data_IF_857926495529
#
_entry.id   IF_857926495529
#
_cell.length_a   1.000
_cell.length_b   1.000
_cell.length_c   1.000
_cell.angle_alpha   90.00
_cell.angle_beta   90.00
_cell.angle_gamma   90.00
#
_symmetry.space_group_name_H-M   'P 1'
#
loop_
_entity.id
_entity.type
_entity.pdbx_description
1 polymer ?
#
# COMPACT_ATOMS: atom_id res chain seq x y z
N UNK A 1 22.37 -32.47 -15.24
CA UNK A 1 21.23 -33.57 -15.83
C UNK A 1 21.14 -34.79 -14.13
N UNK A 2 21.71 -35.17 -13.86
CA UNK A 2 21.78 -36.31 -12.69
C UNK A 2 21.62 -35.77 -11.41
N UNK A 3 21.74 -34.32 -11.08
CA UNK A 3 21.60 -33.59 -9.62
C UNK A 3 19.75 -33.29 -9.98
N UNK A 4 19.76 -32.87 -10.80
CA UNK A 4 18.31 -32.16 -11.51
C UNK A 4 17.33 -33.30 -10.99
N UNK A 5 17.38 -34.54 -12.07
CA UNK A 5 16.48 -35.97 -11.53
C UNK A 5 16.49 -36.80 -10.00
N UNK A 6 17.75 -36.22 -9.21
CA UNK A 6 17.42 -36.65 -8.03
C UNK A 6 16.54 -35.56 -7.14
N UNK A 7 17.06 -34.36 -7.50
CA UNK A 7 15.40 -33.46 -6.38
C UNK A 7 14.59 -33.64 -7.06
N UNK A 8 13.85 -34.14 -8.06
CA UNK A 8 12.65 -34.42 -8.25
C UNK A 8 11.85 -35.97 -7.23
N UNK A 9 13.30 -36.38 -7.97
CA UNK A 9 13.15 -37.79 -6.55
C UNK A 9 13.25 -37.97 -4.97
N UNK A 10 13.63 -36.89 -4.72
CA UNK A 10 13.70 -36.40 -2.98
C UNK A 10 12.46 -35.95 -2.74
N UNK A 11 11.94 -34.89 -3.37
CA UNK A 11 10.78 -34.11 -3.27
C UNK A 11 9.27 -35.00 -2.92
N UNK A 12 9.58 -36.18 -4.39
CA UNK A 12 8.05 -37.43 -4.29
C UNK A 12 8.60 -38.07 -3.47
N UNK A 13 9.27 -38.40 -2.80
CA UNK A 13 9.69 -39.54 -1.67
C UNK A 13 9.15 -38.84 -0.32
N UNK A 14 9.20 -37.90 -0.36
CA UNK A 14 8.87 -37.09 0.78
C UNK A 14 7.35 -37.03 0.85
N UNK A 15 7.02 -37.17 -0.15
CA UNK A 15 5.33 -36.45 -0.23
C UNK A 15 4.54 -37.98 -0.40
N UNK A 16 5.50 -39.13 -0.95
CA UNK A 16 5.08 -40.74 -0.95
C UNK A 16 4.77 -40.95 0.66
N UNK A 17 5.53 -40.56 2.06
CA UNK A 17 5.54 -40.56 3.24
C UNK A 17 4.51 -39.87 4.08
N UNK A 18 3.40 -39.53 3.63
CA UNK A 18 2.80 -38.65 4.19
C UNK A 18 2.11 -39.23 5.42
N UNK A 19 1.32 -40.58 5.96
CA UNK A 19 1.18 -41.02 6.85
C UNK A 19 2.40 -40.76 7.95
N UNK A 20 3.66 -41.17 7.64
CA UNK A 20 4.89 -41.76 9.04
C UNK A 20 5.73 -40.32 9.23
N UNK A 21 5.21 -39.00 8.32
CA UNK A 21 6.66 -37.85 8.39
C UNK A 21 6.69 -37.64 10.28
N UNK A 22 8.07 -38.24 9.79
CA UNK A 22 8.69 -37.57 11.86
C UNK A 22 9.85 -35.96 11.64
N UNK A 23 9.38 -35.32 12.67
CA UNK A 23 10.76 -34.34 12.70
C UNK A 23 11.69 -34.14 12.33
N UNK A 24 12.36 -35.51 12.40
CA UNK A 24 13.50 -36.53 12.19
C UNK A 24 13.79 -36.46 10.74
N UNK A 25 13.21 -36.89 9.76
CA UNK A 25 12.47 -37.38 8.44
C UNK A 25 12.83 -35.72 7.69
N UNK A 26 12.22 -35.10 8.32
CA UNK A 26 12.01 -33.50 7.77
C UNK A 26 13.64 -32.92 7.65
N UNK A 27 14.15 -33.24 9.08
CA UNK A 27 15.41 -32.02 9.23
C UNK A 27 16.09 -33.42 7.76
N UNK A 28 16.39 -34.56 7.61
CA UNK A 28 17.17 -35.33 6.59
C UNK A 28 16.84 -34.86 5.30
N UNK A 29 15.58 -34.67 5.33
CA UNK A 29 15.43 -34.16 3.70
C UNK A 29 15.50 -32.90 3.18
N UNK A 30 15.05 -32.51 4.31
CA UNK A 30 15.53 -31.08 4.24
C UNK A 30 17.46 -31.22 4.17
N UNK A 31 18.67 -31.36 4.40
CA UNK A 31 19.51 -31.35 4.64
C UNK A 31 20.13 -32.26 2.98
N UNK A 32 19.22 -33.01 2.59
CA UNK A 32 19.06 -33.53 1.42
C UNK A 32 19.17 -32.67 0.37
N UNK A 33 18.13 -31.82 0.41
CA UNK A 33 17.85 -31.23 -0.62
C UNK A 33 19.26 -29.64 -0.88
N UNK A 34 19.69 -29.30 0.17
CA UNK A 34 20.48 -28.38 0.36
C UNK A 34 21.55 -29.10 -0.10
N UNK A 35 21.89 -29.92 0.16
CA UNK A 35 23.26 -30.95 -0.56
C UNK A 35 23.12 -30.77 -1.99
N UNK A 36 21.95 -30.70 -2.32
CA UNK A 36 21.95 -31.29 -4.16
C UNK A 36 22.30 -29.80 -4.42
N UNK A 37 21.78 -28.84 -4.32
CA UNK A 37 21.83 -27.58 -4.02
C UNK A 37 23.05 -26.63 -4.07
N UNK A 38 24.43 -27.79 -3.66
CA UNK A 38 25.59 -27.16 -3.35
C UNK A 38 25.91 -26.80 -1.92
N UNK A 39 24.59 -26.52 -1.12
CA UNK A 39 25.27 -26.21 0.27
C UNK A 39 25.64 -27.37 1.34
N UNK A 40 27.38 -27.47 2.00
CA UNK A 40 27.56 -28.04 2.58
C UNK A 40 27.54 -27.35 3.99
N UNK A 41 27.79 -26.30 4.07
CA UNK A 41 27.90 -25.99 5.88
C UNK A 41 26.29 -24.85 5.76
N UNK A 42 25.40 -25.88 6.75
CA UNK A 42 24.17 -24.49 7.16
C UNK A 42 23.99 -24.77 8.38
N UNK A 43 23.84 -23.27 9.08
CA UNK A 43 23.36 -23.61 10.69
C UNK A 43 22.03 -23.48 10.83
N UNK A 44 21.44 -24.17 12.20
CA UNK A 44 20.32 -24.20 12.29
C UNK A 44 19.38 -22.75 12.97
N UNK A 45 18.65 -22.75 12.65
CA UNK A 45 17.87 -21.53 13.05
C UNK A 45 17.06 -21.98 14.31
N UNK A 46 17.04 -21.39 15.39
CA UNK A 46 16.31 -21.88 16.67
C UNK A 46 14.82 -21.01 16.34
N UNK A 47 14.15 -21.66 16.53
CA UNK A 47 12.07 -21.67 15.72
C UNK A 47 11.91 -20.93 17.50
N UNK A 48 11.23 -19.31 17.36
CA UNK A 48 10.86 -18.87 18.33
C UNK A 48 9.34 -19.40 18.95
N UNK A 49 9.14 -19.83 20.22
CA UNK A 49 8.34 -20.11 21.21
C UNK A 49 6.66 -20.21 20.43
N UNK A 50 6.36 -18.92 19.62
CA UNK A 50 5.55 -18.07 19.13
C UNK A 50 5.45 -19.54 17.73
N UNK A 51 5.97 -19.40 17.06
CA UNK A 51 6.16 -20.46 15.87
C UNK A 51 6.50 -22.03 15.71
N UNK A 52 6.13 -22.71 16.99
CA UNK A 52 6.13 -23.85 17.28
C UNK A 52 4.77 -24.73 16.64
N UNK A 53 4.09 -24.27 16.45
CA UNK A 53 2.71 -24.55 16.16
C UNK A 53 3.20 -24.76 14.32
N UNK A 54 4.06 -24.01 13.41
CA UNK A 54 4.05 -24.26 12.31
C UNK A 54 5.07 -25.32 12.10
N UNK A 55 6.17 -26.11 12.80
CA UNK A 55 7.13 -26.98 12.73
C UNK A 55 7.95 -27.00 11.63
N UNK A 56 8.55 -25.87 11.64
CA UNK A 56 9.82 -25.47 10.49
C UNK A 56 10.80 -26.47 10.68
N UNK A 57 11.76 -26.76 10.21
CA UNK A 57 13.36 -26.66 10.17
C UNK A 57 13.43 -25.92 9.56
N UNK A 58 14.12 -25.14 10.18
CA UNK A 58 14.77 -23.94 9.69
C UNK A 58 16.66 -23.78 9.57
N UNK A 59 17.00 -23.25 8.32
CA UNK A 59 18.48 -22.87 8.23
C UNK A 59 18.78 -21.90 7.66
N UNK A 60 20.02 -21.19 8.06
CA UNK A 60 20.62 -19.86 7.26
C UNK A 60 21.84 -20.53 6.66
N UNK A 61 21.47 -20.24 5.28
CA UNK A 61 22.58 -20.50 4.10
C UNK A 61 23.15 -19.06 4.23
N UNK A 62 24.56 -19.31 4.30
CA UNK A 62 25.25 -18.04 4.01
C UNK A 62 26.32 -18.09 2.77
N UNK A 63 26.18 -17.20 1.53
CA UNK A 63 26.87 -17.26 0.78
C UNK A 63 28.20 -15.78 0.36
N UNK A 64 29.39 -16.09 0.53
CA UNK A 64 30.17 -15.11 0.41
C UNK A 64 30.20 -13.96 1.87
N UNK A 65 30.20 -12.88 1.80
CA UNK A 65 30.50 -12.01 3.16
C UNK A 65 29.06 -11.04 3.03
N UNK A 66 28.34 -10.88 2.47
CA UNK A 66 26.73 -9.97 2.11
C UNK A 66 25.81 -10.60 1.75
N UNK A 67 25.77 -12.03 1.22
CA UNK A 67 24.48 -12.84 0.91
C UNK A 67 23.88 -14.25 1.97
N UNK A 68 22.70 -13.65 2.29
CA UNK A 68 22.09 -14.87 3.53
C UNK A 68 20.69 -14.92 2.79
N UNK A 69 20.28 -16.46 2.71
CA UNK A 69 19.27 -16.85 2.93
C UNK A 69 18.76 -17.55 3.86
N UNK A 70 17.07 -17.05 4.40
CA UNK A 70 16.97 -18.36 5.35
C UNK A 70 15.69 -19.11 5.14
N UNK A 71 16.44 -21.07 4.92
CA UNK A 71 15.68 -21.69 4.33
C UNK A 71 14.78 -22.99 5.11
N UNK A 72 13.56 -22.12 5.22
CA UNK A 72 12.09 -22.94 5.91
C UNK A 72 11.58 -24.43 5.10
N UNK A 73 11.75 -25.77 6.42
CA UNK A 73 11.05 -26.71 5.43
C UNK A 73 10.33 -26.75 6.11
N UNK A 74 8.68 -26.93 5.88
CA UNK A 74 7.17 -27.32 6.63
C UNK A 74 7.31 -28.84 6.35
N UNK A 75 5.99 -28.88 7.12
CA UNK A 75 5.34 -30.21 6.79
C UNK A 75 5.00 -30.24 5.20
N UNK A 76 4.44 -31.32 4.68
CA UNK A 76 4.05 -31.39 3.45
C UNK A 76 1.93 -31.19 3.88
N UNK A 77 1.86 -30.09 2.86
CA UNK A 77 0.62 -29.11 3.05
C UNK A 77 0.19 -28.32 4.22
N UNK A 78 1.12 -27.73 5.01
CA UNK A 78 1.69 -26.48 5.28
C UNK A 78 1.70 -25.41 4.99
N UNK A 79 1.98 -25.66 3.77
CA UNK A 79 1.69 -23.98 2.90
C UNK A 79 0.80 -24.62 1.55
N UNK A 80 0.21 -23.76 1.17
CA UNK A 80 -1.08 -23.15 -0.01
C UNK A 80 -0.05 -23.68 -0.92
N UNK A 81 -0.50 -23.66 -2.48
CA UNK A 81 -0.12 -23.62 -3.96
C UNK A 81 0.05 -22.26 -3.90
N UNK A 82 1.15 -21.86 -5.00
CA UNK A 82 1.00 -20.34 -4.96
C UNK A 82 -0.08 -20.11 -5.97
N UNK A 83 -0.09 -20.81 -6.79
CA UNK A 83 -1.21 -20.52 -8.12
C UNK A 83 -2.45 -20.35 -7.46
N UNK A 84 -3.00 -20.74 -6.40
CA UNK A 84 -3.93 -20.82 -6.08
C UNK A 84 -4.09 -19.78 -4.85
N UNK A 85 -2.78 -18.66 -4.11
CA UNK A 85 -3.07 -17.59 -3.49
C UNK A 85 -3.12 -16.30 -4.91
N UNK A 86 -2.29 -16.62 -6.06
CA UNK A 86 -2.33 -15.77 -6.86
C UNK A 86 -3.66 -15.56 -7.59
N UNK A 87 -5.00 -16.81 -7.52
CA UNK A 87 -5.77 -16.40 -8.33
C UNK A 87 -6.67 -15.75 -7.15
N UNK A 88 -6.43 -15.51 -5.85
CA UNK A 88 -6.95 -14.84 -5.44
C UNK A 88 -6.44 -13.35 -4.94
N UNK A 89 -5.46 -13.12 -5.52
CA UNK A 89 -4.79 -11.91 -5.56
C UNK A 89 -3.78 -11.63 -4.13
N UNK A 90 -3.83 -12.79 -3.57
CA UNK A 90 -2.62 -12.93 -2.25
C UNK A 90 -1.49 -13.23 -2.53
N UNK A 91 -0.16 -12.87 -1.32
CA UNK A 91 0.88 -13.10 -1.82
C UNK A 91 1.44 -13.94 -1.10
N UNK A 92 1.04 -14.69 0.34
CA UNK A 92 1.18 -15.30 1.30
C UNK A 92 -0.12 -16.08 1.81
N UNK A 93 0.30 -16.96 1.92
CA UNK A 93 -0.50 -17.82 3.09
C UNK A 93 -0.20 -17.59 4.53
N UNK A 94 -0.69 -18.03 5.69
CA UNK A 94 -0.55 -17.83 6.90
C UNK A 94 0.91 -18.43 7.51
N UNK A 95 1.40 -19.13 6.57
CA UNK A 95 2.68 -20.23 7.03
C UNK A 95 3.74 -19.38 6.64
N UNK A 96 3.79 -19.07 5.08
CA UNK A 96 4.58 -17.98 4.57
C UNK A 96 4.94 -16.58 5.46
N UNK A 97 3.88 -16.13 5.65
CA UNK A 97 3.64 -14.72 6.42
C UNK A 97 4.28 -15.04 7.52
N UNK A 98 4.44 -15.95 8.19
CA UNK A 98 4.84 -16.46 9.74
C UNK A 98 6.04 -16.04 9.29
N UNK A 99 6.73 -17.13 8.41
CA UNK A 99 8.22 -17.60 8.33
C UNK A 99 8.73 -16.35 7.53
N UNK A 100 8.57 -15.42 6.51
CA UNK A 100 8.82 -14.66 6.16
C UNK A 100 9.11 -13.23 6.97
N UNK A 101 8.44 -13.05 8.33
CA UNK A 101 8.14 -12.45 9.30
C UNK A 101 9.80 -12.91 10.08
N UNK A 102 9.73 -14.03 10.43
CA UNK A 102 11.16 -14.91 10.94
C UNK A 102 11.87 -14.05 10.38
N UNK A 103 11.84 -14.66 9.46
CA UNK A 103 13.21 -14.29 8.37
C UNK A 103 13.75 -13.07 8.66
N UNK A 104 13.02 -11.70 8.24
CA UNK A 104 13.07 -10.05 8.99
C UNK A 104 13.53 -10.41 10.00
N UNK A 105 13.02 -11.02 10.87
CA UNK A 105 13.29 -10.85 12.52
C UNK A 105 14.79 -10.63 12.88
N UNK A 106 15.93 -11.64 11.69
CA UNK A 106 17.00 -12.50 12.27
C UNK A 106 17.75 -11.78 11.35
N UNK A 107 17.41 -10.55 10.31
CA UNK A 107 17.84 -9.44 9.67
C UNK A 107 18.58 -10.33 8.11
N UNK A 108 18.04 -11.50 7.69
CA UNK A 108 17.81 -12.36 6.63
C UNK A 108 17.43 -11.53 5.74
N UNK A 109 17.77 -11.38 4.30
CA UNK A 109 16.99 -10.72 2.89
C UNK A 109 16.22 -11.69 2.49
N UNK A 110 16.83 -12.90 2.33
CA UNK A 110 15.87 -13.72 1.31
C UNK A 110 15.22 -14.98 2.34
N UNK A 111 14.22 -15.16 1.44
CA UNK A 111 13.56 -16.23 2.64
C UNK A 111 12.88 -17.22 1.58
N UNK A 112 13.55 -18.88 1.55
CA UNK A 112 13.12 -19.91 0.60
C UNK A 112 11.91 -20.82 2.03
N UNK A 113 10.86 -21.10 0.95
CA UNK A 113 9.92 -21.54 1.75
C UNK A 113 9.46 -22.86 1.36
N UNK A 114 9.48 -24.04 1.82
CA UNK A 114 9.19 -25.49 1.14
C UNK A 114 8.65 -26.63 1.81
N UNK A 115 7.61 -26.92 1.44
CA UNK A 115 7.32 -28.15 1.77
C UNK A 115 7.83 -29.41 1.06
N UNK A 116 8.57 -29.03 0.30
CA UNK A 116 9.98 -30.10 -0.69
C UNK A 116 8.45 -30.39 -2.08
N UNK A 117 6.89 -29.56 -1.96
CA UNK A 117 6.31 -30.34 -3.16
C UNK A 117 5.85 -28.41 -4.11
N UNK A 118 5.68 -27.60 -2.86
CA UNK A 118 5.42 -25.91 -3.11
C UNK A 118 6.52 -25.84 -2.71
N UNK A 119 6.94 -24.51 -3.35
CA UNK A 119 8.17 -23.76 -3.12
C UNK A 119 8.02 -22.07 -3.47
N UNK A 120 8.45 -21.47 -2.44
CA UNK A 120 8.38 -19.98 -2.35
C UNK A 120 10.13 -19.16 -2.29
N UNK A 121 9.92 -17.94 -2.96
CA UNK A 121 11.20 -17.58 -2.60
C UNK A 121 10.78 -16.41 -2.49
N UNK A 122 10.85 -15.16 -0.93
CA UNK A 122 11.01 -14.10 -1.16
C UNK A 122 11.75 -12.95 -0.59
N UNK A 123 11.43 -12.23 -1.14
CA UNK A 123 12.73 -10.49 -0.98
C UNK A 123 11.80 -10.38 0.71
N UNK A 124 12.58 -10.74 1.60
CA UNK A 124 12.20 -10.64 2.80
C UNK A 124 11.98 -8.77 3.43
N UNK A 125 12.86 -8.32 2.62
CA UNK A 125 12.74 -6.87 3.02
C UNK A 125 11.46 -5.99 2.56
N UNK A 126 11.62 -6.66 0.96
CA UNK A 126 10.15 -5.88 0.31
C UNK A 126 8.94 -6.63 0.49
N UNK A 127 9.01 -7.65 0.91
CA UNK A 127 7.85 -8.66 0.49
C UNK A 127 7.57 -9.41 -0.10
N UNK A 128 8.16 -9.05 -1.43
CA UNK A 128 8.02 -9.57 -2.70
C UNK A 128 7.92 -10.81 -3.25
N UNK A 129 7.49 -11.88 -3.86
CA UNK A 129 7.32 -13.03 -3.96
C UNK A 129 7.78 -13.23 -5.30
N UNK A 130 9.95 -13.53 -5.63
CA UNK A 130 10.33 -13.67 -6.49
C UNK A 130 10.78 -14.88 -7.33
N UNK A 131 10.37 -15.98 -7.15
CA UNK A 131 9.88 -17.33 -7.29
C UNK A 131 8.85 -18.14 -6.77
N UNK A 132 8.46 -19.27 -7.58
CA UNK A 132 7.32 -20.04 -6.63
C UNK A 132 7.15 -21.24 -8.02
N UNK A 133 6.93 -21.88 -7.05
CA UNK A 133 6.75 -23.25 -7.89
C UNK A 133 5.55 -24.30 -7.19
N UNK A 134 4.40 -24.61 -7.50
CA UNK A 134 3.33 -25.76 -7.51
C UNK A 134 3.77 -26.94 -7.51
N UNK A 135 5.09 -27.04 -7.93
CA UNK A 135 5.25 -28.56 -7.88
C UNK A 135 6.63 -28.84 -8.13
N UNK A 136 7.29 -29.73 -7.90
CA UNK A 136 8.36 -30.36 -7.89
C UNK A 136 9.56 -30.23 -9.45
N UNK A 137 8.77 -30.58 -10.84
CA UNK A 137 8.85 -30.45 -11.97
C UNK A 137 9.33 -28.72 -12.17
N UNK A 138 8.11 -27.94 -11.56
CA UNK A 138 8.14 -26.69 -11.66
C UNK A 138 9.83 -25.95 -10.93
N UNK A 139 9.90 -26.45 -9.95
CA UNK A 139 10.91 -25.91 -8.98
C UNK A 139 12.60 -26.30 -9.72
N UNK A 140 12.30 -27.45 -9.87
CA UNK A 140 13.80 -28.26 -10.52
C UNK A 140 13.99 -26.82 -12.07
N UNK A 141 12.49 -26.52 -12.86
CA UNK A 141 13.03 -25.95 -14.11
C UNK A 141 13.53 -24.76 -13.85
N UNK A 142 12.79 -23.61 -12.80
CA UNK A 142 12.94 -22.19 -12.15
C UNK A 142 13.60 -21.94 -11.07
N UNK A 143 13.47 -22.53 -10.41
CA UNK A 143 14.24 -22.06 -8.88
C UNK A 143 15.58 -23.09 -8.96
N UNK A 144 15.53 -23.95 -9.07
CA UNK A 144 17.01 -25.03 -8.56
C UNK A 144 17.95 -24.39 -8.68
N UNK A 145 18.10 -24.04 -9.61
CA UNK A 145 19.65 -22.95 -10.56
C UNK A 145 20.00 -22.04 -9.72
N UNK A 146 18.78 -21.02 -10.15
CA UNK A 146 18.98 -19.55 -9.27
C UNK A 146 19.64 -19.91 -7.50
N UNK A 147 18.98 -20.91 -6.86
CA UNK A 147 18.97 -21.39 -5.57
C UNK A 147 20.29 -21.96 -5.19
N UNK A 148 21.14 -22.44 -6.06
CA UNK A 148 22.29 -23.06 -5.74
C UNK A 148 23.45 -22.11 -5.38
N UNK A 149 24.48 -22.61 -4.41
CA UNK A 149 25.13 -21.80 -3.91
C UNK A 149 26.12 -21.54 -4.86
N UNK A 150 26.97 -21.74 -5.74
CA UNK A 150 27.30 -20.98 -7.01
C UNK A 150 27.09 -20.12 -7.55
N UNK A 151 25.64 -19.95 -7.56
CA UNK A 151 24.91 -18.78 -8.62
C UNK A 151 24.95 -18.05 -7.73
N UNK A 152 24.36 -18.08 -6.86
CA UNK A 152 24.37 -17.22 -5.46
C UNK A 152 25.35 -16.14 -5.09
N UNK A 153 26.34 -17.27 -5.40
CA UNK A 153 27.99 -16.82 -4.77
C UNK A 153 28.42 -15.64 -6.13
N UNK A 154 27.64 -16.14 -7.45
CA UNK A 154 27.45 -15.49 -8.42
C UNK A 154 27.08 -13.67 -8.76
N UNK A 155 26.45 -13.61 -7.74
CA UNK A 155 25.15 -12.69 -7.91
C UNK A 155 23.88 -13.14 -8.75
N UNK A 156 23.15 -14.91 -8.37
CA UNK A 156 21.91 -14.47 -9.19
C UNK A 156 20.95 -13.81 -8.96
N UNK A 157 21.13 -13.83 -7.62
CA UNK A 157 19.92 -13.40 -6.92
C UNK A 157 19.33 -11.69 -6.99
N UNK A 158 20.37 -11.19 -7.26
CA UNK A 158 20.38 -9.70 -8.22
C UNK A 158 19.71 -9.84 -9.66
N UNK A 159 19.74 -10.70 -10.48
CA UNK A 159 19.39 -10.99 -11.84
C UNK A 159 17.97 -11.21 -11.31
N UNK A 160 16.89 -11.93 -10.66
CA UNK A 160 15.77 -12.35 -10.83
C UNK A 160 14.97 -11.03 -10.32
N UNK A 161 14.38 -11.37 -12.01
CA UNK A 161 13.19 -10.51 -12.10
C UNK A 161 12.15 -10.13 -11.17
N UNK A 162 12.35 -9.14 -11.13
CA UNK A 162 10.80 -8.64 -9.79
C UNK A 162 9.82 -8.56 -10.04
N UNK A 163 8.66 -8.83 -9.73
CA UNK A 163 7.36 -8.56 -10.49
C UNK A 163 6.90 -7.16 -10.72
N UNK A 164 6.58 -6.72 -12.06
CA UNK A 164 6.04 -5.62 -12.18
C UNK A 164 4.83 -4.91 -11.45
N UNK A 165 5.09 -3.65 -11.13
CA UNK A 165 4.20 -2.91 -10.56
C UNK A 165 2.35 -3.52 -10.93
N UNK A 166 2.34 -3.52 -12.08
CA UNK A 166 0.82 -3.97 -12.70
C UNK A 166 0.31 -5.09 -12.81
N UNK A 167 1.48 -5.97 -11.81
CA UNK A 167 0.96 -7.29 -12.11
C UNK A 167 0.76 -7.73 -10.08
N UNK A 168 1.47 -6.54 -9.81
CA UNK A 168 0.65 -6.12 -8.03
C UNK A 168 -0.65 -5.39 -8.42
N UNK A 169 -0.80 -4.58 -8.87
CA UNK A 169 -1.86 -3.91 -9.34
C UNK A 169 -2.97 -4.74 -9.31
N UNK A 170 -3.08 -5.62 -10.78
CA UNK A 170 -3.63 -6.86 -11.43
C UNK A 170 -4.05 -8.13 -9.75
N UNK A 171 -3.52 -8.49 -8.73
CA UNK A 171 -3.49 -9.30 -8.10
C UNK A 171 -4.53 -8.10 -6.75
N UNK A 172 -3.95 -7.03 -6.40
CA UNK A 172 -4.78 -6.06 -5.61
C UNK A 172 -6.59 -6.26 -6.65
N UNK A 173 -6.53 -5.71 -7.72
CA UNK A 173 -7.65 -6.02 -8.48
C UNK A 173 -8.79 -6.93 -8.08
N UNK A 174 -8.19 -8.17 -8.14
CA UNK A 174 -8.73 -9.62 -8.02
C UNK A 174 -9.09 -9.37 -6.71
N UNK A 175 -8.01 -9.49 -5.99
CA UNK A 175 -8.44 -9.59 -4.54
C UNK A 175 -10.25 -8.31 -4.03
N UNK A 176 -9.65 -6.72 -4.40
CA UNK A 176 -10.68 -6.31 -4.05
C UNK A 176 -12.01 -6.76 -4.50
N UNK A 177 -11.74 -6.79 -6.09
CA UNK A 177 -13.37 -7.90 -6.92
C UNK A 177 -14.19 -8.97 -6.06
N UNK A 178 -13.11 -9.83 -5.50
CA UNK A 178 -13.45 -10.89 -4.86
C UNK A 178 -14.10 -11.01 -3.51
N UNK A 179 -13.58 -9.30 -3.08
CA UNK A 179 -14.41 -9.25 -1.60
C UNK A 179 -15.68 -8.22 -1.70
N UNK A 180 -15.59 -7.42 -2.87
CA UNK A 180 -16.24 -6.69 -3.16
C UNK A 180 -17.71 -7.60 -3.58
N UNK A 181 -18.12 -8.57 -4.23
CA UNK A 181 -18.60 -9.92 -5.15
C UNK A 181 -19.28 -10.40 -3.17
N UNK A 182 -18.22 -11.01 -2.69
CA UNK A 182 -18.37 -11.56 -1.29
C UNK A 182 -19.48 -10.86 -0.35
N UNK A 183 -18.80 -9.47 -0.18
CA UNK A 183 -19.60 -8.88 0.55
C UNK A 183 -20.93 -8.10 0.23
N UNK A 184 -21.00 -8.31 -0.83
CA UNK A 184 -22.77 -7.83 -1.52
C UNK A 184 -23.11 -9.41 -1.57
N UNK A 185 -23.06 -10.35 -1.98
CA UNK A 185 -23.68 -11.90 -1.76
C UNK A 185 -24.15 -12.40 -0.42
N UNK A 186 -22.76 -11.73 0.48
CA UNK A 186 -23.34 -12.11 1.78
C UNK A 186 -24.14 -11.03 2.72
N UNK A 187 -24.11 -10.15 2.44
CA UNK A 187 -25.30 -8.87 3.01
C UNK A 187 -26.24 -8.18 2.53
N UNK A 188 -26.23 -8.04 1.07
CA UNK A 188 -27.34 -7.77 0.17
C UNK A 188 -26.86 -6.04 0.23
N UNK A 189 -25.42 -5.74 0.55
CA UNK A 189 -24.83 -4.41 0.03
C UNK A 189 -25.54 -3.72 -1.43
N UNK A 190 -25.39 -2.62 -1.48
CA UNK A 190 -25.02 -2.01 -2.79
C UNK A 190 -23.95 -1.97 -3.29
N UNK A 191 -23.45 -1.66 -4.44
CA UNK A 191 -21.86 -1.92 -4.83
C UNK A 191 -21.54 -0.47 -4.30
N UNK A 192 -21.73 0.73 -4.27
CA UNK A 192 -20.94 1.82 -3.43
C UNK A 192 -20.72 1.45 -1.93
N UNK A 193 -21.98 0.83 -1.33
CA UNK A 193 -21.04 0.36 0.13
C UNK A 193 -20.47 -0.76 0.56
N UNK A 194 -19.92 -1.98 -0.89
CA UNK A 194 -18.98 -2.67 -0.44
C UNK A 194 -17.99 -2.13 -1.17
N UNK A 195 -17.64 -1.08 -1.87
CA UNK A 195 -16.48 -0.59 -2.62
C UNK A 195 -15.80 0.21 -1.57
N UNK A 196 -16.79 1.09 -0.85
CA UNK A 196 -16.74 2.06 0.63
C UNK A 196 -15.45 0.73 1.31
N UNK A 197 -16.27 -0.39 2.10
CA UNK A 197 -15.54 -1.53 2.77
C UNK A 197 -14.15 -1.32 2.81
N UNK A 198 -13.88 -1.73 0.89
CA UNK A 198 -12.48 -1.79 0.59
C UNK A 198 -11.54 -0.65 0.66
N UNK A 199 -12.36 0.31 0.22
CA UNK A 199 -11.72 1.35 0.12
C UNK A 199 -11.21 1.94 2.07
N UNK A 200 -11.60 1.45 2.99
CA UNK A 200 -11.91 2.03 4.26
C UNK A 200 -10.55 0.75 4.45
N UNK A 201 -10.77 -0.20 4.24
CA UNK A 201 -9.10 -1.62 4.08
C UNK A 201 -7.99 -0.63 3.91
N UNK A 202 -8.08 -0.76 2.27
CA UNK A 202 -7.16 0.12 1.68
C UNK A 202 -6.41 1.24 2.57
N UNK A 203 -7.16 2.28 2.79
CA UNK A 203 -6.41 3.46 3.13
C UNK A 203 -5.92 2.81 4.93
N UNK A 204 -6.74 2.28 5.66
CA UNK A 204 -6.43 1.64 6.99
C UNK A 204 -5.09 0.74 6.34
N UNK A 205 -4.96 0.06 5.93
CA UNK A 205 -3.27 -0.92 5.72
C UNK A 205 -2.14 0.07 5.37
N UNK A 206 -2.17 1.23 3.94
CA UNK A 206 -1.54 2.40 4.05
C UNK A 206 -1.33 3.25 5.03
N UNK A 207 -2.16 3.58 6.08
CA UNK A 207 -1.80 4.64 7.18
C UNK A 207 -1.12 4.08 7.74
N UNK A 208 -1.32 3.05 8.16
CA UNK A 208 -0.20 2.09 9.29
C UNK A 208 1.45 1.76 8.90
N UNK A 209 1.40 1.79 7.95
CA UNK A 209 3.11 1.50 6.99
C UNK A 209 3.72 3.16 7.18
N UNK A 210 2.74 4.28 7.09
CA UNK A 210 3.06 5.20 7.26
C UNK A 210 3.08 6.02 8.49
N UNK A 211 4.32 6.01 8.97
CA UNK A 211 4.26 6.74 10.50
C UNK A 211 4.06 8.50 10.57
N UNK A 212 3.04 8.58 10.35
CA UNK A 212 2.17 10.15 10.68
C UNK A 212 1.37 9.87 11.93
N UNK A 213 1.70 9.10 12.81
CA UNK A 213 0.78 9.13 14.21
C UNK A 213 1.83 8.65 15.51
N UNK A 214 3.06 9.82 15.09
CA UNK A 214 3.87 9.49 16.67
C UNK A 214 3.20 9.69 17.58
N UNK A 215 2.13 9.95 18.51
CA UNK A 215 1.85 10.03 19.83
C UNK A 215 0.45 9.71 20.21
N UNK A 216 -0.51 10.25 18.99
CA UNK A 216 -1.96 9.71 19.43
C UNK A 216 -2.68 8.66 18.82
N UNK A 217 -1.55 8.17 17.74
CA UNK A 217 -2.10 6.91 16.76
C UNK A 217 -1.93 5.70 17.07
N UNK A 218 -0.63 5.63 17.80
CA UNK A 218 0.02 4.23 17.87
C UNK A 218 -1.35 3.43 18.68
N UNK A 219 -2.42 4.22 19.67
CA UNK A 219 -3.45 2.99 19.98
C UNK A 219 -3.82 2.49 18.62
N UNK A 220 -4.82 3.39 17.82
CA UNK A 220 -5.18 3.01 16.87
C UNK A 220 -4.25 1.50 15.98
N UNK A 221 -3.38 1.71 15.93
CA UNK A 221 -2.72 1.21 14.96
C UNK A 221 -2.16 -0.01 16.00
N UNK A 222 -1.91 -0.10 17.14
CA UNK A 222 -1.94 -1.19 18.21
C UNK A 222 -3.35 -2.36 18.26
N UNK A 223 -4.46 -1.21 18.05
CA UNK A 223 -5.56 -2.17 18.21
C UNK A 223 -6.22 -2.98 16.82
N UNK A 224 -5.66 -2.17 15.75
CA UNK A 224 -5.54 -3.23 14.41
C UNK A 224 -4.98 -4.03 14.16
N UNK A 225 -3.95 -4.04 14.83
CA UNK A 225 -2.65 -5.36 15.16
C UNK A 225 -2.99 -6.02 15.95
N UNK A 226 -3.90 -6.10 16.85
CA UNK A 226 -4.26 -6.88 17.89
C UNK A 226 -5.56 -7.65 17.40
N UNK A 227 -6.72 -6.97 16.14
CA UNK A 227 -7.63 -7.17 15.62
C UNK A 227 -7.15 -8.11 14.57
N UNK A 228 -6.28 -7.92 14.13
CA UNK A 228 -6.12 -9.18 13.02
C UNK A 228 -5.16 -10.24 13.68
N UNK A 229 -4.48 -10.07 14.61
CA UNK A 229 -3.94 -11.08 16.01
C UNK A 229 -5.28 -12.12 16.32
N UNK A 230 -6.03 -11.85 16.61
CA UNK A 230 -7.45 -12.32 16.79
C UNK A 230 -8.21 -12.76 15.81
N UNK A 231 -8.37 -12.25 15.06
CA UNK A 231 -8.80 -12.80 13.40
C UNK A 231 -8.20 -14.17 13.21
N UNK A 232 -6.85 -14.32 13.46
CA UNK A 232 -5.93 -15.64 13.66
C UNK A 232 -5.77 -16.54 15.02
N UNK A 233 -6.94 -15.60 15.98
CA UNK A 233 -6.50 -16.68 17.01
C UNK A 233 -7.74 -18.23 17.08
N UNK A 234 -7.89 -18.95 17.90
CA UNK A 234 -8.90 -19.84 17.58
C UNK A 234 -10.31 -19.25 18.38
N UNK A 235 -10.17 -18.04 19.05
CA UNK A 235 -11.25 -17.20 19.81
C UNK A 235 -11.37 -15.90 18.65
N UNK A 236 -11.91 -16.42 17.22
CA UNK A 236 -11.98 -14.80 16.64
C UNK A 236 -13.11 -14.13 17.10
N UNK A 237 -13.98 -14.91 17.87
CA UNK A 237 -15.68 -14.27 17.52
C UNK A 237 -15.52 -12.17 18.41
N UNK A 238 -16.60 -12.02 17.56
CA UNK A 238 -16.54 -10.41 18.21
C UNK A 238 -15.31 -9.47 16.90
N UNK A 239 -14.75 -10.08 16.39
CA UNK A 239 -13.56 -9.83 15.43
C UNK A 239 -14.73 -8.42 14.53
N UNK A 240 -15.54 -8.57 13.98
CA UNK A 240 -16.36 -7.78 13.08
C UNK A 240 -16.95 -6.41 14.19
N UNK A 241 -17.44 -6.72 15.54
CA UNK A 241 -17.61 -5.35 16.08
C UNK A 241 -16.62 -4.67 16.66
N UNK A 242 -15.41 -5.41 16.89
CA UNK A 242 -14.21 -4.45 17.23
C UNK A 242 -13.63 -3.90 15.69
N UNK A 243 -13.86 -4.13 14.56
CA UNK A 243 -13.49 -3.85 12.98
C UNK A 243 -14.59 -2.74 12.84
N UNK A 244 -15.77 -2.57 13.32
CA UNK A 244 -16.36 -1.21 13.33
C UNK A 244 -16.19 -0.41 13.95
N UNK A 245 -16.21 -0.66 15.25
CA UNK A 245 -15.40 0.30 16.51
C UNK A 245 -14.29 1.00 16.22
N UNK A 246 -12.96 0.09 15.56
CA UNK A 246 -12.05 0.80 15.02
C UNK A 246 -12.52 1.83 13.66
N UNK A 247 -13.41 1.55 12.98
CA UNK A 247 -14.08 2.54 11.99
C UNK A 247 -14.00 3.93 12.64
N UNK A 248 -15.38 3.53 13.22
CA UNK A 248 -15.78 4.90 13.81
C UNK A 248 -14.82 5.30 15.17
N UNK A 249 -13.80 4.86 15.81
CA UNK A 249 -12.69 5.70 16.21
C UNK A 249 -11.80 6.33 15.48
N UNK A 250 -11.64 5.76 14.36
CA UNK A 250 -10.79 6.65 13.04
C UNK A 250 -11.42 7.85 12.76
N UNK A 251 -12.96 7.91 12.22
CA UNK A 251 -13.62 8.98 12.24
C UNK A 251 -13.87 9.99 13.11
N UNK A 252 -14.02 9.26 14.72
CA UNK A 252 -14.45 10.39 15.64
C UNK A 252 -12.84 11.67 16.21
N UNK A 253 -11.89 10.62 16.28
CA UNK A 253 -10.36 10.86 16.60
C UNK A 253 -9.99 11.88 15.52
N UNK A 254 -10.06 11.54 13.73
CA UNK A 254 -9.27 12.17 12.82
C UNK A 254 -10.02 13.03 12.05
N UNK A 255 -11.72 13.08 12.15
CA UNK A 255 -12.34 13.12 11.09
C UNK A 255 -12.27 12.93 9.75
N UNK A 256 -12.14 11.51 9.62
CA UNK A 256 -11.51 10.62 8.51
C UNK A 256 -13.13 10.46 7.96
N UNK A 257 -13.63 11.29 7.73
CA UNK A 257 -15.45 11.14 6.32
C UNK A 257 -14.72 9.70 5.83
N UNK A 258 -14.62 9.20 5.35
CA UNK A 258 -14.45 8.29 4.34
C UNK A 258 -14.75 6.97 5.39
N UNK A 259 -14.62 6.91 6.90
CA UNK A 259 -14.75 5.65 8.00
C UNK A 259 -16.21 6.63 8.82
N UNK A 260 -16.76 7.54 8.17
CA UNK A 260 -18.12 7.93 8.97
C UNK A 260 -19.56 6.60 9.02
N UNK A 261 -19.56 6.79 9.90
CA UNK A 261 -21.15 5.77 9.99
C UNK A 261 -21.91 5.58 9.36
N UNK A 262 -21.80 4.20 8.80
CA UNK A 262 -22.85 3.85 7.32
C UNK A 262 -23.40 2.82 7.71
N UNK A 263 -24.64 2.74 8.16
CA UNK A 263 -25.62 1.51 8.87
C UNK A 263 -25.45 0.49 8.36
N UNK A 264 -25.33 0.15 7.07
CA UNK A 264 -25.95 -1.25 6.33
C UNK A 264 -24.71 -1.66 6.52
N UNK A 265 -23.23 -1.08 6.10
CA UNK A 265 -22.05 -1.70 6.14
C UNK A 265 -21.76 -2.11 7.37
N UNK A 266 -21.77 -1.04 8.46
CA UNK A 266 -21.38 -1.35 10.11
C UNK A 266 -22.62 -2.58 10.17
N UNK A 267 -23.28 -2.76 9.92
CA UNK A 267 -24.43 -4.41 10.45
C UNK A 267 -23.49 -5.48 9.57
N UNK A 268 -23.39 -5.55 8.48
CA UNK A 268 -22.04 -6.30 7.57
C UNK A 268 -21.09 -6.33 8.06
N UNK A 269 -20.38 -5.62 8.18
CA UNK A 269 -18.86 -5.75 8.89
C UNK A 269 -19.12 -5.96 10.54
N UNK A 270 -19.84 -6.35 11.42
CA UNK A 270 -20.10 -6.78 12.47
C UNK A 270 -20.18 -8.18 12.71
N UNK A 271 -20.62 -9.01 11.58
CA UNK A 271 -20.58 -10.47 11.21
C UNK A 271 -19.49 -10.86 11.25
N UNK A 272 -18.87 -11.48 12.26
CA UNK A 272 -17.73 -12.12 12.23
C UNK A 272 -17.26 -13.40 10.93
N UNK A 273 -18.23 -14.01 10.19
CA UNK A 273 -18.27 -14.68 9.23
C UNK A 273 -17.95 -13.76 7.83
N UNK A 274 -18.11 -12.37 8.04
CA UNK A 274 -17.27 -11.81 7.01
C UNK A 274 -16.13 -10.80 7.43
N UNK A 275 -15.70 -10.79 8.68
CA UNK A 275 -14.82 -9.51 8.75
C UNK A 275 -13.55 -10.44 8.94
N UNK A 276 -13.95 -11.65 9.84
CA UNK A 276 -12.48 -12.39 10.28
C UNK A 276 -11.58 -12.68 8.93
N UNK A 277 -12.31 -13.84 7.70
CA UNK A 277 -11.67 -13.72 6.50
C UNK A 277 -11.18 -12.50 5.70
N UNK A 278 -11.60 -11.59 5.87
CA UNK A 278 -11.73 -10.35 4.87
C UNK A 278 -10.14 -9.95 5.82
N UNK A 279 -9.82 -9.46 7.07
CA UNK A 279 -9.15 -8.82 8.00
C UNK A 279 -7.85 -10.01 7.72
N UNK A 280 -8.04 -11.69 7.73
CA UNK A 280 -6.74 -12.37 7.46
C UNK A 280 -6.40 -12.29 5.91
N UNK A 281 -6.88 -12.35 4.75
CA UNK A 281 -6.75 -12.22 3.75
C UNK A 281 -5.81 -10.80 3.38
N UNK A 282 -6.88 -9.84 3.85
CA UNK A 282 -6.12 -8.10 4.33
C UNK A 282 -4.44 -8.51 4.73
N UNK A 283 -4.43 -9.47 6.04
CA UNK A 283 -2.90 -9.52 6.42
C UNK A 283 -2.19 -10.02 5.47
N UNK A 284 -2.69 -10.61 4.20
CA UNK A 284 -1.71 -11.70 3.47
C UNK A 284 -0.87 -10.76 2.39
N UNK A 285 -1.66 -9.74 2.26
CA UNK A 285 -0.67 -8.48 1.24
C UNK A 285 0.43 -8.22 1.44
N UNK A 286 1.68 -8.64 0.44
CA UNK A 286 2.49 -7.68 0.99
C UNK A 286 2.67 -6.25 0.78
N UNK A 287 3.45 -5.45 1.42
CA UNK A 287 3.13 -3.89 2.08
C UNK A 287 3.62 -3.22 0.19
N UNK A 288 4.64 -4.14 -0.83
CA UNK A 288 4.99 -3.31 -2.18
C UNK A 288 3.72 -2.74 -2.83
N UNK A 289 2.45 -4.08 -2.47
CA UNK A 289 0.91 -3.94 -2.95
C UNK A 289 0.22 -2.48 -2.35
N UNK A 290 0.59 -1.72 -1.29
CA UNK A 290 -0.05 -0.82 -0.98
C UNK A 290 0.53 0.85 -1.14
N UNK A 291 1.37 0.75 -2.70
CA UNK A 291 1.49 2.01 -3.11
C UNK A 291 0.94 2.95 -3.76
N UNK A 292 1.01 3.83 -3.55
CA UNK A 292 -0.26 5.10 -4.76
C UNK A 292 -0.58 4.31 -6.32
N UNK A 293 0.81 4.31 -6.35
CA UNK A 293 1.09 4.04 -8.12
C UNK A 293 0.60 2.69 -8.14
N UNK A 294 0.52 1.67 -7.69
CA UNK A 294 -0.22 0.00 -7.19
C UNK A 294 -1.78 0.18 -7.22
N UNK A 295 -2.12 0.84 -5.96
CA UNK A 295 -3.11 1.08 -6.00
C UNK A 295 -4.32 1.84 -6.93
N UNK A 296 -3.74 2.55 -7.61
CA UNK A 296 -4.28 3.58 -8.97
C UNK A 296 -4.12 2.84 -10.17
N UNK A 297 -3.25 1.82 -10.34
CA UNK A 297 -3.23 1.16 -11.07
C UNK A 297 -4.24 0.11 -11.22
N UNK A 298 -4.50 -0.64 -9.68
CA UNK A 298 -5.76 -1.37 -9.65
C UNK A 298 -7.01 -1.08 -10.16
N UNK A 299 -6.98 0.86 -10.71
CA UNK A 299 -8.71 1.14 -11.13
C UNK A 299 -8.34 0.28 -12.54
N UNK A 300 -7.26 -0.19 -13.31
CA UNK A 300 -6.73 -0.04 -14.50
C UNK A 300 -7.89 -0.68 -15.83
N UNK A 301 -9.04 -1.12 -15.14
CA UNK A 301 -10.00 -2.16 -15.21
C UNK A 301 -11.58 -2.01 -15.94
N UNK A 302 -12.03 -2.47 -17.06
CA UNK A 302 -13.04 -2.09 -17.84
C UNK A 302 -12.49 -1.07 -18.93
N UNK A 303 -13.64 0.37 -19.33
CA UNK A 303 -13.53 1.01 -20.18
C UNK A 303 -12.14 1.46 -20.78
N UNK A 304 -11.66 2.08 -22.14
CA UNK A 304 -10.58 2.34 -22.44
C UNK A 304 -10.47 3.70 -22.17
N UNK A 305 -11.69 4.29 -21.82
CA UNK A 305 -11.63 6.05 -20.92
C UNK A 305 -11.06 5.83 -19.85
N UNK A 306 -11.37 5.37 -18.73
CA UNK A 306 -11.21 5.13 -17.66
C UNK A 306 -9.50 4.62 -17.65
N UNK A 307 -9.14 3.72 -18.13
CA UNK A 307 -7.80 3.17 -18.61
C UNK A 307 -6.75 4.14 -19.27
N UNK A 308 -7.34 5.12 -19.80
CA UNK A 308 -7.01 5.96 -19.89
C UNK A 308 -6.60 7.22 -19.05
N UNK A 309 -7.59 7.80 -18.46
CA UNK A 309 -7.87 8.75 -17.10
C UNK A 309 -6.54 8.18 -15.69
N UNK A 310 -6.35 6.67 -15.63
CA UNK A 310 -5.02 5.89 -14.94
C UNK A 310 -3.84 6.34 -15.19
N UNK A 311 -3.88 5.82 -16.38
CA UNK A 311 -2.53 5.95 -17.14
C UNK A 311 -1.94 7.26 -17.39
N UNK A 312 -2.78 8.75 -17.45
CA UNK A 312 -2.27 9.87 -18.04
C UNK A 312 -1.87 10.53 -17.18
N UNK A 313 -0.57 10.78 -17.69
CA UNK A 313 0.55 11.70 -16.86
C UNK A 313 -0.24 13.49 -17.16
N UNK A 314 0.29 14.08 -15.91
CA UNK A 314 -0.55 15.38 -16.18
C UNK A 314 0.18 16.18 -16.94
N UNK A 315 -0.29 16.65 -17.79
CA UNK A 315 0.50 17.57 -18.73
C UNK A 315 0.88 18.60 -17.80
N UNK A 316 2.38 19.58 -18.19
CA UNK A 316 2.84 20.91 -18.52
C UNK A 316 1.42 21.87 -18.65
N UNK A 317 0.89 22.52 -17.81
CA UNK A 317 -0.05 23.93 -17.63
C UNK A 317 -0.05 25.33 -17.56
N UNK A 318 1.00 25.41 -18.63
CA UNK A 318 1.62 27.14 -18.46
C UNK A 318 0.56 28.05 -18.10
N UNK A 319 -0.59 27.79 -18.11
CA UNK A 319 -1.47 29.10 -17.29
C UNK A 319 -2.02 28.63 -15.83
N UNK A 320 -1.88 27.28 -15.44
CA UNK A 320 -1.43 27.55 -14.22
C UNK A 320 -0.87 27.55 -13.23
N UNK A 321 0.59 27.33 -14.00
CA UNK A 321 1.79 27.56 -13.57
C UNK A 321 1.84 29.04 -13.48
N UNK A 322 1.64 29.73 -14.36
CA UNK A 322 1.52 31.47 -14.11
C UNK A 322 0.97 31.87 -13.40
N UNK A 323 -0.50 31.28 -13.16
CA UNK A 323 -1.07 31.74 -12.00
C UNK A 323 -1.07 31.10 -10.54
N UNK A 324 0.02 30.44 -10.44
CA UNK A 324 0.37 29.71 -9.16
C UNK A 324 1.66 30.82 -8.81
N UNK A 325 2.66 31.20 -9.52
CA UNK A 325 3.64 32.09 -9.96
C UNK A 325 3.04 34.02 -9.31
N UNK A 326 1.94 34.01 -10.21
CA UNK A 326 1.82 35.41 -9.35
C UNK A 326 1.14 35.47 -8.31
N UNK A 327 0.74 34.30 -7.46
CA UNK A 327 0.20 34.28 -5.90
C UNK A 327 1.23 34.96 -5.07
N UNK A 328 0.96 36.03 -3.81
CA UNK A 328 1.51 36.59 -3.33
C UNK A 328 1.09 36.27 -1.88
N UNK A 329 1.79 36.95 -0.63
CA UNK A 329 0.81 37.20 0.45
C UNK A 329 -0.68 37.28 0.75
N UNK A 330 -0.80 38.72 -0.37
CA UNK A 330 -1.97 39.49 -0.11
C UNK A 330 -3.23 38.11 -0.42
N UNK A 331 -3.24 37.31 -1.33
CA UNK A 331 -3.86 36.69 -2.17
C UNK A 331 -3.83 35.26 -2.51
N UNK A 332 -2.96 34.58 -1.62
CA UNK A 332 -2.92 33.57 -1.48
C UNK A 332 -4.09 32.58 -0.85
N UNK A 333 -4.61 32.90 0.30
CA UNK A 333 -6.16 31.87 1.16
C UNK A 333 -7.28 32.59 -0.11
N UNK A 334 -7.17 32.90 -1.70
CA UNK A 334 -8.45 32.74 -2.28
C UNK A 334 -7.78 32.21 -3.48
N UNK A 335 -6.76 32.19 -3.69
CA UNK A 335 -5.78 30.68 -4.76
C UNK A 335 -6.76 29.81 -4.86
N UNK A 336 -7.07 29.36 -6.20
CA UNK A 336 -7.75 28.29 -5.99
C UNK A 336 -7.62 27.41 -7.40
N UNK A 337 -7.48 25.84 -8.03
CA UNK A 337 -6.77 25.14 -9.20
C UNK A 337 -8.08 24.69 -9.25
N UNK A 338 -8.84 24.41 -10.27
CA UNK A 338 -9.62 23.40 -11.00
C UNK A 338 -8.94 22.30 -11.54
N UNK A 339 -9.67 20.79 -11.50
CA UNK A 339 -9.17 19.43 -11.77
C UNK A 339 -9.83 19.24 -12.43
N UNK A 340 -10.18 18.77 -13.85
CA UNK A 340 -11.32 17.72 -14.21
C UNK A 340 -10.64 16.17 -14.67
N UNK A 341 -11.44 15.32 -13.67
CA UNK A 341 -10.56 14.12 -14.25
C UNK A 341 -11.11 13.19 -15.43
N UNK A 342 -11.97 13.72 -15.73
CA UNK A 342 -12.52 13.62 -17.28
C UNK A 342 -10.99 13.66 -18.31
N UNK A 343 -10.84 14.85 -18.19
CA UNK A 343 -9.77 15.45 -19.58
C UNK A 343 -8.47 15.32 -18.70
N UNK A 344 -8.04 15.63 -17.66
CA UNK A 344 -6.67 15.40 -17.12
C UNK A 344 -6.22 13.87 -16.31
N UNK A 345 -6.97 13.10 -15.69
CA UNK A 345 -6.89 11.74 -15.21
C UNK A 345 -6.92 12.19 -13.54
N UNK A 346 -6.99 10.81 -12.87
CA UNK A 346 -6.37 10.88 -11.55
C UNK A 346 -5.27 11.44 -11.38
N UNK A 347 -3.99 11.45 -11.81
CA UNK A 347 -3.00 11.94 -11.38
C UNK A 347 -2.95 13.16 -11.02
N UNK A 348 -3.66 14.22 -11.63
CA UNK A 348 -3.26 15.63 -12.15
C UNK A 348 -3.43 15.84 -10.59
N UNK A 349 -4.66 15.08 -9.61
CA UNK A 349 -4.90 15.21 -8.17
C UNK A 349 -3.88 15.94 -7.22
N UNK A 350 -2.82 14.30 -7.62
CA UNK A 350 -1.52 14.67 -6.69
C UNK A 350 -0.79 15.34 -7.30
N UNK A 351 -0.51 15.78 -8.50
CA UNK A 351 0.22 16.61 -9.00
C UNK A 351 -0.04 18.12 -8.54
N UNK A 352 -0.82 18.33 -8.83
CA UNK A 352 -1.33 19.97 -8.73
C UNK A 352 -1.60 20.26 -7.15
N UNK A 353 -2.23 19.33 -6.12
CA UNK A 353 -1.80 19.46 -5.13
C UNK A 353 -0.21 19.63 -4.16
N UNK A 354 0.69 18.92 -4.87
CA UNK A 354 1.95 19.23 -4.55
C UNK A 354 2.38 20.40 -5.10
N UNK A 355 2.32 21.25 -5.93
CA UNK A 355 2.56 22.64 -6.33
C UNK A 355 1.75 23.41 -5.64
N UNK A 356 0.55 22.91 -5.20
CA UNK A 356 0.29 24.05 -4.33
C UNK A 356 0.48 23.99 -3.28
N UNK A 357 0.93 23.46 -2.72
CA UNK A 357 1.67 23.23 -1.07
C UNK A 357 3.26 23.68 -1.27
N UNK A 358 3.59 23.21 -2.51
CA UNK A 358 5.17 23.94 -2.64
C UNK A 358 5.31 25.42 -3.14
N UNK A 359 4.26 26.11 -3.27
CA UNK A 359 3.45 27.30 -3.36
C UNK A 359 3.36 28.27 -1.86
N UNK A 360 3.09 27.44 -1.31
CA UNK A 360 2.58 27.83 0.39
C UNK A 360 4.01 27.59 1.35
N UNK A 361 4.87 26.57 0.59
CA UNK A 361 6.02 26.66 1.08
C UNK A 361 7.06 27.79 1.24
N UNK A 362 6.99 28.29 -0.13
CA UNK A 362 7.41 29.41 -0.75
C UNK A 362 6.74 30.93 0.05
N UNK A 363 6.22 30.85 -0.08
CA UNK A 363 5.36 32.10 0.70
C UNK A 363 5.51 32.03 1.73
N UNK A 364 5.39 30.78 2.37
CA UNK A 364 5.85 30.92 3.78
C UNK A 364 7.02 31.27 4.18
N UNK A 365 8.33 30.67 3.40
CA UNK A 365 9.56 31.44 3.70
C UNK A 365 9.68 32.93 3.43
N UNK A 366 8.69 33.34 2.53
CA UNK A 366 8.95 34.91 2.06
C UNK A 366 8.25 35.67 3.10
N UNK A 367 7.02 35.47 4.11
CA UNK A 367 6.79 35.60 5.33
C UNK A 367 7.43 35.46 6.28
N UNK A 368 8.31 34.82 6.40
CA UNK A 368 9.55 34.90 7.61
C UNK A 368 10.09 35.29 7.05
N UNK A 369 10.82 35.55 5.87
CA UNK A 369 11.94 36.77 5.70
C UNK A 369 11.20 37.99 5.69
N UNK A 370 9.90 38.73 5.46
CA UNK A 370 9.69 39.94 5.22
C UNK A 370 9.68 40.09 7.31
N UNK A 371 8.75 39.28 7.96
CA UNK A 371 8.80 39.51 9.03
C UNK A 371 10.26 39.82 10.37
N UNK A 372 11.23 38.77 9.52
CA UNK A 372 12.44 38.40 10.36
C UNK A 372 13.30 40.61 9.86
N UNK A 373 13.04 40.80 8.58
CA UNK A 373 13.45 41.85 8.01
C UNK A 373 12.92 43.22 9.40
N UNK A 374 12.06 43.35 9.35
CA UNK A 374 10.77 44.30 10.08
C UNK A 374 10.87 44.19 11.32
N UNK A 375 11.63 43.26 12.32
CA UNK A 375 12.30 42.94 12.75
C UNK A 375 13.46 43.67 13.45
N UNK A 376 14.41 43.31 12.94
CA UNK A 376 15.82 43.70 12.77
C UNK A 376 16.43 44.92 13.03
N UNK A 377 15.49 45.86 13.47
CA UNK A 377 16.04 46.99 14.18
C UNK A 377 15.23 47.40 15.12
N UNK A 378 14.40 46.19 15.92
CA UNK A 378 14.12 46.91 17.22
C UNK A 378 14.37 45.68 18.19
N UNK A 379 15.26 46.25 19.17
CA UNK A 379 15.83 45.52 20.38
C UNK A 379 14.78 44.98 21.28
N UNK A 380 13.78 45.39 21.48
CA UNK A 380 12.75 44.82 22.31
C UNK A 380 11.73 45.11 21.54
N UNK A 381 11.09 43.93 20.84
CA UNK A 381 9.95 43.54 20.33
C UNK A 381 9.35 42.87 21.87
N UNK A 382 8.29 43.30 22.10
CA UNK A 382 7.72 42.61 23.35
C UNK A 382 6.47 41.22 22.07
N UNK A 383 6.03 40.33 23.45
CA UNK A 383 5.51 39.22 22.97
C UNK A 383 3.89 39.49 22.14
N UNK A 384 3.44 40.75 22.50
CA UNK A 384 2.62 41.33 21.85
C UNK A 384 2.69 42.04 20.25
N UNK A 385 3.63 42.35 19.99
CA UNK A 385 4.15 42.94 18.23
C UNK A 385 4.48 42.11 17.89
N UNK A 386 5.35 40.98 18.16
CA UNK A 386 5.44 39.17 17.32
C UNK A 386 3.86 38.44 17.15
N UNK A 387 3.18 38.33 18.37
CA UNK A 387 1.77 38.52 18.44
C UNK A 387 0.79 39.08 17.28
N UNK A 388 1.31 40.48 16.79
CA UNK A 388 0.76 41.48 15.47
C UNK A 388 1.35 41.27 13.96
N UNK A 389 2.54 40.88 14.12
CA UNK A 389 3.10 40.11 13.24
C UNK A 389 2.66 38.71 12.41
N UNK A 390 2.78 37.99 13.67
CA UNK A 390 1.99 37.06 13.26
C UNK A 390 0.67 36.95 12.89
N UNK A 391 0.02 37.53 13.17
CA UNK A 391 -1.16 37.64 12.87
C UNK A 391 -1.90 37.87 11.88
N UNK A 392 -0.97 38.72 10.94
CA UNK A 392 -1.17 38.71 9.65
C UNK A 392 -0.44 37.55 8.51
N UNK A 393 -0.25 36.94 9.50
CA UNK A 393 0.08 35.57 8.28
C UNK A 393 -1.20 34.98 7.70
N UNK A 394 -1.71 34.58 6.63
CA UNK A 394 -2.52 34.61 5.77
C UNK A 394 -2.74 32.74 6.29
N UNK A 395 -3.74 32.60 5.98
CA UNK A 395 -4.47 31.03 6.30
C UNK A 395 -3.93 30.19 5.89
N UNK A 396 -3.60 29.72 4.47
CA UNK A 396 -2.94 29.14 3.74
C UNK A 396 -1.92 28.32 4.11
N UNK A 397 -1.10 29.21 4.71
CA UNK A 397 0.38 29.18 5.80
C UNK A 397 0.66 28.63 7.31
N UNK A 398 -0.45 28.65 8.00
CA UNK A 398 -0.99 27.95 8.76
C UNK A 398 -1.11 26.19 8.96
N UNK A 399 -1.67 25.95 8.32
CA UNK A 399 -2.01 24.20 7.55
C UNK A 399 -1.86 24.04 6.11
N UNK A 400 -0.83 23.81 5.17
CA UNK A 400 -0.64 24.16 4.45
C UNK A 400 -1.38 23.15 3.69
N UNK A 401 -1.63 21.71 3.97
CA UNK A 401 -1.81 20.55 3.66
C UNK A 401 -3.69 20.58 3.98
N UNK A 402 -4.10 20.79 4.94
CA UNK A 402 -5.52 21.50 5.52
C UNK A 402 -5.70 22.30 3.83
N UNK A 403 -5.04 23.47 3.86
CA UNK A 403 -5.61 24.87 3.06
C UNK A 403 -6.30 24.00 1.84
N UNK A 404 -4.66 23.61 1.17
CA UNK A 404 -4.93 23.07 -0.48
C UNK A 404 -5.80 21.95 -0.44
N UNK A 405 -6.17 21.15 0.03
CA UNK A 405 -7.37 20.53 0.13
C UNK A 405 -9.07 21.87 0.39
N UNK A 406 -9.12 21.84 1.73
CA UNK A 406 -10.39 22.62 1.79
C UNK A 406 -10.69 23.81 0.96
N UNK A 407 -9.85 24.28 0.06
CA UNK A 407 -9.63 25.67 -0.40
C UNK A 407 -8.94 25.94 -1.50
N UNK A 408 -7.74 25.07 -1.67
CA UNK A 408 -6.98 25.63 -2.82
C UNK A 408 -7.06 24.70 -4.04
N UNK A 409 -7.94 23.71 -4.08
CA UNK A 409 -8.24 23.18 -5.34
C UNK A 409 -9.90 22.64 -5.44
N UNK A 410 -10.35 22.20 -6.73
CA UNK A 410 -11.01 21.40 -6.98
C UNK A 410 -11.46 20.33 -7.77
N UNK A 411 -11.84 19.18 -7.37
CA UNK A 411 -11.56 18.16 -8.53
C UNK A 411 -12.90 18.10 -8.76
N UNK A 412 -13.41 18.01 -10.27
CA UNK A 412 -14.50 17.94 -11.17
C UNK A 412 -14.56 16.10 -11.57
N UNK A 413 -15.80 15.89 -11.31
CA UNK A 413 -16.18 14.34 -11.41
C UNK A 413 -17.07 13.98 -12.14
N UNK A 414 -17.81 13.34 -13.00
CA UNK A 414 -18.47 12.90 -13.85
C UNK A 414 -19.11 11.62 -13.93
N UNK A 415 -18.56 10.58 -13.13
CA UNK A 415 -19.15 9.55 -12.46
C UNK A 415 -18.83 8.77 -11.00
N UNK A 416 -19.59 8.51 -10.42
CA UNK A 416 -19.38 7.11 -8.87
C UNK A 416 -17.79 6.89 -9.43
N UNK A 417 -17.39 6.37 -9.76
CA UNK A 417 -16.29 5.86 -9.76
C UNK A 417 -15.10 6.69 -9.67
N UNK A 418 -15.57 7.85 -10.36
CA UNK A 418 -14.31 8.91 -10.70
C UNK A 418 -14.30 10.06 -9.35
N UNK A 419 -15.23 10.11 -8.64
CA UNK A 419 -15.74 10.24 -7.22
C UNK A 419 -14.73 9.45 -6.26
N UNK A 420 -15.07 7.96 -6.25
CA UNK A 420 -14.31 7.07 -5.40
C UNK A 420 -12.92 7.09 -5.46
N UNK A 421 -12.73 7.02 -7.17
CA UNK A 421 -11.53 6.98 -6.92
C UNK A 421 -10.37 8.24 -6.57
N UNK A 422 -10.63 9.63 -6.53
CA UNK A 422 -10.42 10.76 -6.31
C UNK A 422 -10.39 10.57 -5.46
N UNK A 423 -11.32 10.31 -4.47
CA UNK A 423 -11.65 10.45 -2.66
C UNK A 423 -10.51 9.55 -2.23
N UNK A 424 -9.91 8.51 -2.94
CA UNK A 424 -8.99 7.06 -2.18
C UNK A 424 -7.56 7.68 -2.47
N UNK A 425 -7.59 8.47 -3.84
CA UNK A 425 -6.00 9.07 -3.84
C UNK A 425 -5.64 10.36 -3.05
N UNK A 426 -7.07 11.05 -2.73
CA UNK A 426 -6.45 12.10 -2.13
C UNK A 426 -6.05 11.79 -0.53
N UNK A 427 -6.85 10.93 0.15
CA UNK A 427 -6.75 10.55 1.35
C UNK A 427 -5.43 9.81 1.39
N UNK A 428 -4.56 8.69 0.43
CA UNK A 428 -3.53 8.61 0.26
C UNK A 428 -2.70 9.08 0.28
N UNK A 429 -2.62 10.06 -0.70
CA UNK A 429 -1.71 11.43 -0.63
C UNK A 429 -1.66 12.11 0.12
N UNK A 430 -2.41 12.21 0.81
CA UNK A 430 -2.25 12.97 2.57
C UNK A 430 -1.65 12.81 3.26
N UNK A 431 -1.79 11.42 3.34
CA UNK A 431 -1.33 10.58 4.78
C UNK A 431 0.27 10.75 3.91
N UNK A 432 0.93 10.30 2.64
CA UNK A 432 2.02 10.17 2.04
C UNK A 432 2.67 11.03 2.04
N UNK A 433 2.11 12.54 2.13
CA UNK A 433 2.49 13.76 2.32
C UNK A 433 2.81 14.26 3.95
N UNK A 434 1.87 14.18 5.04
CA UNK A 434 2.04 14.48 6.20
C UNK A 434 3.32 13.44 6.76
N UNK A 435 3.17 12.02 6.32
CA UNK A 435 4.60 11.16 6.49
C UNK A 435 5.99 11.68 5.88
N UNK A 436 5.80 12.15 5.06
CA UNK A 436 7.44 12.81 4.17
C UNK A 436 7.70 14.24 4.36
N UNK A 437 6.50 15.10 4.79
CA UNK A 437 7.14 16.36 5.55
C UNK A 437 7.03 15.99 6.94
N UNK A 438 6.96 15.15 7.89
CA UNK A 438 7.04 14.76 9.40
C UNK A 438 6.04 16.07 10.08
N UNK A 439 5.22 16.93 9.51
CA UNK A 439 4.49 17.43 9.70
C UNK A 439 3.51 16.95 11.39
N UNK A 440 3.00 17.49 12.04
CA UNK A 440 2.40 16.86 13.08
C UNK A 440 1.16 16.75 12.68
N UNK A 441 0.62 15.43 12.30
CA UNK A 441 -1.06 15.29 12.21
C UNK A 441 -2.03 15.15 13.30
N UNK A 442 -3.43 15.94 13.18
CA UNK A 442 -3.91 16.33 14.32
C UNK A 442 -5.52 15.21 13.45
N UNK A 443 -5.70 15.74 12.51
CA UNK A 443 -6.96 14.88 11.92
C UNK A 443 -6.79 15.30 9.87
N UNK A 444 -7.81 14.27 9.33
CA UNK A 444 -8.03 14.57 7.67
C UNK A 444 -8.55 15.67 7.68
N UNK A 445 -8.09 17.29 6.94
CA UNK A 445 -9.05 17.82 5.93
C UNK A 445 -10.07 17.33 5.68
N UNK A 446 -11.36 18.05 5.21
CA UNK A 446 -12.64 17.86 4.79
C UNK A 446 -12.38 17.63 3.47
N UNK A 447 -11.58 15.92 3.15
CA UNK A 447 -11.66 16.03 1.81
C UNK A 447 -13.02 15.93 0.63
N UNK A 448 -14.12 15.50 1.40
CA UNK A 448 -15.16 16.15 0.05
C UNK A 448 -15.33 17.13 -0.13
N UNK A 449 -15.08 18.12 0.76
CA UNK A 449 -15.19 19.50 0.67
C UNK A 449 -14.42 20.05 -1.12
N UNK A 450 -13.48 18.86 -1.27
CA UNK A 450 -12.63 19.27 -3.03
C UNK A 450 -13.71 18.89 -3.75
N UNK A 451 -14.08 17.76 -3.65
CA UNK A 451 -14.83 16.89 -4.51
C UNK A 451 -16.38 17.27 -5.07
N UNK A 452 -16.42 18.26 -6.82
CA UNK A 452 -17.55 18.64 -6.88
C UNK A 452 -18.16 17.55 -8.10
N UNK A 453 -19.20 17.41 -8.30
CA UNK A 453 -19.63 17.49 -9.65
C UNK A 453 -19.96 18.34 -10.45
N UNK A 454 -19.11 17.84 -11.74
CA UNK A 454 -18.58 18.64 -13.42
C UNK A 454 -19.71 19.48 -13.49
N UNK A 455 -19.66 20.86 -13.84
CA UNK A 455 -20.96 21.26 -14.05
C UNK A 455 -21.13 21.01 -15.87
N UNK A 456 -22.00 21.59 -16.08
CA UNK A 456 -22.33 21.49 -17.78
C UNK A 456 -21.24 22.11 -19.01
N UNK A 457 -20.82 23.15 -18.32
CA UNK A 457 -19.73 23.97 -18.95
C UNK A 457 -18.90 24.53 -17.71
N UNK A 458 -17.32 23.94 -18.04
CA UNK A 458 -16.66 24.42 -17.26
C UNK A 458 -16.12 26.08 -17.32
N UNK A 459 -15.39 26.97 -16.71
CA UNK A 459 -15.11 28.27 -16.61
C UNK A 459 -13.88 28.09 -18.18
N UNK A 460 -12.71 27.00 -18.19
CA UNK A 460 -12.12 26.34 -19.14
C UNK A 460 -12.59 26.39 -20.32
N UNK A 461 -13.89 25.61 -20.49
CA UNK A 461 -14.97 24.89 -21.51
C UNK A 461 -15.17 26.66 -21.81
N UNK A 462 -15.76 27.94 -21.41
CA UNK A 462 -16.25 29.25 -20.93
C UNK A 462 -14.83 29.72 -22.54
N UNK A 463 -14.37 29.89 -21.61
CA UNK A 463 -12.69 30.56 -22.39
C UNK A 463 -12.36 30.58 -23.64
N UNK A 464 -12.66 29.14 -24.17
CA UNK A 464 -12.40 28.53 -25.81
C UNK A 464 -13.86 29.01 -26.51
N UNK A 465 -14.90 28.59 -26.13
CA UNK A 465 -16.73 28.85 -26.75
C UNK A 465 -16.70 30.54 -26.87
N UNK A 466 -15.91 31.55 -25.82
CA UNK A 466 -15.90 33.13 -25.96
C UNK A 466 -14.73 33.60 -26.94
N UNK A 467 -13.47 32.66 -26.68
CA UNK A 467 -12.76 33.08 -28.01
C UNK A 467 -12.63 33.27 -29.29
N UNK A 468 -13.62 32.19 -29.61
CA UNK A 468 -13.76 32.17 -31.40
C UNK A 468 -12.37 31.41 -31.50
N UNK A 469 -12.73 30.49 -32.70
CA UNK A 469 -11.53 29.52 -33.39
C UNK A 469 -10.51 30.86 -34.10
N UNK A 470 -9.17 30.61 -33.61
CA UNK A 470 -8.21 31.29 -34.34
C UNK A 470 -8.33 31.23 -35.86
N UNK A 471 -8.40 32.66 -36.10
CA UNK A 471 -8.85 33.18 -37.49
C UNK A 471 -7.25 32.50 -37.87
N UNK A 472 -7.29 31.69 -38.99
CA UNK A 472 -6.97 31.39 -39.81
C UNK A 472 -6.35 32.30 -40.30
N UNK A 473 -5.21 33.09 -40.09
CA UNK A 473 -4.17 33.82 -41.09
C UNK A 473 -4.25 33.41 -42.66
N UNK A 474 -4.48 34.27 -43.29
CA UNK A 474 -3.96 33.82 -44.92
C UNK A 474 -3.01 34.50 -45.03
N UNK A 475 -1.45 33.95 -45.18
CA UNK A 475 -1.01 34.49 -45.66
C UNK A 475 0.70 33.05 -45.87
#
# INVERSE_FOLDING_TARGET
METSQEIAKLCESWWGKLADNTKEDQHRFAQQLLNLLGWRTVAPIESKPVLAHVGSASYLLRSGAQTAVAAHFVMPGAIEPPGSLAKRGLDFCDTTRLLVNETRAINVDYAFITDLYRSYFYDARTDELLMHADTPAEFRRDMADPLRQADIDSGSLEQLRRPPRTEAARHLHEWCHYWRESIIAHSGLSEDAAFLAIDRLLVLRYLFEHDILKRTGWRLRRRFAELVGKAFSADSRGCGRLLRGLFHDIWFDWKADLFAAEPALDAAIEKDALAVPLLKESALHSRTKFSIATILESFNYGEAAEKARVRMVPDANEERERYLARQTLANIDEARIEIDLADEGYRAILHWFDKIVALYERLDAEFERQAAQGTAGMPDLDLFEWSEIAAKRPQALHDRIQHAIERGMTVYYTTPRQLRTARLMLYLHVISRYHQSKQRFMHFPKIESVLQRRPRVLEIDRKWIFQGPPCEFDE
#
